data_IF_318615584413
#
_entry.id   IF_318615584413
#
_cell.length_a   1.000
_cell.length_b   1.000
_cell.length_c   1.000
_cell.angle_alpha   90.00
_cell.angle_beta   90.00
_cell.angle_gamma   90.00
#
_symmetry.space_group_name_H-M   'P 1'
#
loop_
_entity.id
_entity.type
_entity.pdbx_description
1 polymer ?
#
# COMPACT_ATOMS: atom_id res chain seq x y z
N UNK A 1 60.95 -28.10 38.37
CA UNK A 1 62.04 -27.17 38.59
C UNK A 1 61.92 -25.97 37.64
N UNK A 2 61.54 -25.14 38.26
CA UNK A 2 61.11 -24.11 36.94
C UNK A 2 62.46 -23.25 36.77
N UNK A 3 63.53 -23.44 37.41
CA UNK A 3 64.43 -22.72 36.80
C UNK A 3 65.91 -23.91 35.82
N UNK A 4 66.55 -23.23 35.00
CA UNK A 4 67.85 -23.47 34.73
C UNK A 4 68.91 -22.99 35.22
N UNK A 5 69.90 -23.72 35.33
CA UNK A 5 71.51 -23.04 35.91
C UNK A 5 71.51 -21.97 34.79
N UNK A 6 71.48 -21.28 33.71
CA UNK A 6 71.85 -20.59 32.83
C UNK A 6 72.17 -19.04 33.43
N UNK A 7 72.90 -18.43 32.87
CA UNK A 7 73.21 -16.89 33.40
C UNK A 7 72.02 -16.27 32.33
N UNK A 8 71.23 -15.45 33.23
CA UNK A 8 70.54 -14.23 32.25
C UNK A 8 68.76 -14.81 33.17
N UNK A 9 68.08 -16.05 33.65
CA UNK A 9 67.38 -16.37 34.26
C UNK A 9 65.69 -16.24 33.38
N UNK A 10 66.28 -15.96 32.22
CA UNK A 10 64.82 -16.06 31.28
C UNK A 10 64.83 -16.63 30.11
N UNK A 11 64.06 -16.90 29.55
CA UNK A 11 62.48 -17.12 30.10
C UNK A 11 62.18 -18.61 31.05
N UNK A 12 61.43 -18.44 31.74
CA UNK A 12 60.93 -19.00 32.51
C UNK A 12 59.87 -19.76 31.96
N UNK A 13 59.86 -21.56 31.70
CA UNK A 13 58.96 -22.15 30.92
C UNK A 13 57.95 -22.51 31.93
N UNK A 14 56.82 -22.12 31.72
CA UNK A 14 55.40 -22.50 32.12
C UNK A 14 55.02 -23.73 31.68
N UNK A 15 54.97 -24.70 31.30
CA UNK A 15 54.47 -25.94 30.46
C UNK A 15 52.66 -26.37 30.85
N UNK A 16 52.58 -25.55 32.22
CA UNK A 16 51.39 -25.92 32.22
C UNK A 16 50.51 -25.05 32.50
N UNK A 17 50.32 -23.43 31.77
CA UNK A 17 49.98 -22.45 31.84
C UNK A 17 48.82 -22.87 31.41
N UNK A 18 48.51 -22.93 29.97
CA UNK A 18 47.12 -23.56 28.74
C UNK A 18 46.10 -24.56 30.08
N UNK A 19 46.62 -24.99 30.77
CA UNK A 19 45.94 -25.74 32.09
C UNK A 19 45.02 -24.95 32.65
N UNK A 20 45.49 -23.70 33.08
CA UNK A 20 44.50 -22.79 33.78
C UNK A 20 43.78 -21.91 33.05
N UNK A 21 44.57 -21.01 32.10
CA UNK A 21 43.85 -20.52 31.01
C UNK A 21 44.69 -20.54 29.89
N UNK A 22 43.53 -20.88 29.08
CA UNK A 22 44.59 -20.91 27.51
C UNK A 22 44.19 -19.64 26.55
N UNK A 23 45.75 -19.35 26.21
CA UNK A 23 45.96 -17.99 25.50
C UNK A 23 45.44 -18.32 23.48
N UNK A 24 44.33 -17.64 23.51
CA UNK A 24 43.51 -17.64 22.51
C UNK A 24 43.35 -16.45 21.66
N UNK A 25 43.00 -16.37 20.17
CA UNK A 25 43.00 -15.06 19.79
C UNK A 25 43.72 -14.06 19.84
N UNK A 26 42.80 -12.97 20.34
CA UNK A 26 44.03 -11.81 21.18
C UNK A 26 45.19 -12.22 21.91
N UNK A 27 44.60 -12.48 23.20
CA UNK A 27 45.74 -12.96 24.35
C UNK A 27 46.94 -14.00 23.31
N UNK A 28 46.63 -15.04 22.81
CA UNK A 28 47.90 -15.45 21.80
C UNK A 28 49.08 -14.36 21.48
N UNK A 29 48.78 -12.78 21.10
CA UNK A 29 49.84 -12.28 20.51
C UNK A 29 50.28 -11.84 21.39
N UNK A 30 50.12 -11.63 22.76
CA UNK A 30 50.78 -10.75 24.30
C UNK A 30 51.51 -12.49 24.98
N UNK A 31 51.17 -13.82 24.44
CA UNK A 31 51.89 -14.93 25.52
C UNK A 31 53.13 -14.99 26.05
N UNK A 32 53.88 -13.78 25.77
CA UNK A 32 55.33 -13.90 26.27
C UNK A 32 55.61 -12.60 27.33
N UNK A 33 54.82 -11.73 27.16
CA UNK A 33 54.41 -10.64 28.46
C UNK A 33 53.61 -10.92 29.30
N UNK A 34 53.98 -11.22 30.40
CA UNK A 34 53.66 -11.73 31.54
C UNK A 34 53.26 -10.72 32.55
N UNK A 35 53.73 -9.78 32.43
CA UNK A 35 53.52 -8.36 33.07
C UNK A 35 51.97 -8.12 32.40
N UNK A 36 51.52 -7.92 31.35
CA UNK A 36 50.29 -7.49 31.11
C UNK A 36 48.94 -8.44 31.82
N UNK A 37 48.76 -9.47 32.30
CA UNK A 37 48.19 -10.61 32.46
C UNK A 37 48.27 -10.66 34.49
N UNK A 38 49.57 -10.88 34.62
CA UNK A 38 49.52 -10.85 36.09
C UNK A 38 49.71 -9.84 36.84
N UNK A 39 50.18 -8.59 35.99
CA UNK A 39 50.70 -7.27 37.00
C UNK A 39 51.54 -7.29 38.33
N UNK A 40 52.37 -8.33 38.01
CA UNK A 40 53.06 -8.32 38.72
C UNK A 40 52.50 -9.69 40.21
N UNK A 41 51.59 -10.01 40.16
CA UNK A 41 51.01 -11.42 41.28
C UNK A 41 50.89 -12.56 40.52
N UNK A 42 51.33 -13.71 40.71
CA UNK A 42 50.32 -14.51 39.75
C UNK A 42 50.04 -15.70 40.44
N UNK A 43 49.75 -15.15 41.86
CA UNK A 43 48.88 -16.24 42.54
C UNK A 43 47.28 -15.76 42.35
N UNK A 44 46.60 -14.64 42.11
CA UNK A 44 45.43 -14.09 41.86
C UNK A 44 45.23 -13.47 40.44
N UNK A 45 45.72 -13.76 39.12
CA UNK A 45 45.13 -13.65 37.92
C UNK A 45 44.02 -14.47 37.58
N UNK A 46 42.75 -13.47 37.46
CA UNK A 46 41.69 -13.69 37.17
C UNK A 46 41.87 -15.01 35.62
N UNK A 47 40.86 -15.38 35.83
CA UNK A 47 40.34 -16.62 34.89
C UNK A 47 39.32 -16.09 33.88
N UNK A 48 38.07 -15.65 34.33
CA UNK A 48 36.98 -14.74 33.40
C UNK A 48 37.72 -13.63 32.79
N UNK A 49 36.85 -13.05 31.53
CA UNK A 49 36.64 -11.99 31.33
C UNK A 49 36.74 -10.52 31.92
N UNK A 50 35.63 -10.74 32.47
CA UNK A 50 35.09 -9.43 33.36
C UNK A 50 36.02 -9.27 34.59
N UNK A 51 37.11 -10.43 35.19
CA UNK A 51 37.71 -10.02 36.44
C UNK A 51 39.17 -9.34 35.59
N UNK A 52 39.02 -9.82 34.36
CA UNK A 52 40.61 -8.72 33.59
C UNK A 52 40.04 -7.41 33.09
N UNK A 53 39.06 -7.24 32.52
CA UNK A 53 38.27 -6.58 31.99
C UNK A 53 37.05 -5.31 32.46
N UNK A 54 37.09 -5.76 33.17
CA UNK A 54 35.89 -5.04 34.23
C UNK A 54 36.01 -3.72 33.97
N UNK A 55 37.33 -2.77 34.03
CA UNK A 55 37.59 -1.71 33.09
C UNK A 55 37.04 -1.25 32.16
N UNK A 56 36.98 -2.10 30.90
CA UNK A 56 36.60 -1.73 29.67
C UNK A 56 35.04 -2.09 29.73
N UNK A 57 34.61 -2.82 30.44
CA UNK A 57 33.19 -3.59 30.74
C UNK A 57 32.43 -1.97 30.97
N UNK A 58 33.41 -1.38 32.17
CA UNK A 58 32.61 -0.10 33.11
C UNK A 58 32.34 1.10 32.36
N UNK A 59 33.76 1.33 31.89
CA UNK A 59 33.72 2.52 30.57
C UNK A 59 33.05 2.10 29.22
N UNK A 60 32.72 1.05 28.61
CA UNK A 60 32.16 1.11 27.24
C UNK A 60 30.66 1.99 27.14
N UNK A 61 30.67 2.89 26.22
CA UNK A 61 29.38 4.02 26.44
C UNK A 61 28.64 3.29 25.20
N UNK A 62 29.06 2.92 24.41
CA UNK A 62 28.08 2.01 22.93
C UNK A 62 28.38 0.58 23.27
N UNK A 63 27.54 0.15 22.98
CA UNK A 63 26.23 0.32 24.12
C UNK A 63 26.89 0.13 25.61
N UNK A 64 26.98 1.39 26.55
CA UNK A 64 26.49 0.99 27.88
C UNK A 64 26.46 -0.27 28.53
N UNK A 65 27.33 -1.08 28.81
CA UNK A 65 27.32 -2.25 29.62
C UNK A 65 26.89 -1.92 30.88
N UNK A 66 27.41 -1.35 31.55
CA UNK A 66 26.96 -1.38 33.24
C UNK A 66 25.59 -0.37 33.57
N UNK A 67 25.31 0.61 32.83
CA UNK A 67 23.84 1.60 33.07
C UNK A 67 22.85 0.45 32.43
N UNK A 68 22.86 -0.50 31.51
CA UNK A 68 22.24 -1.25 31.03
C UNK A 68 22.18 -2.75 31.49
N UNK A 69 22.83 -2.93 32.29
CA UNK A 69 23.05 -4.34 33.36
C UNK A 69 23.57 -5.31 32.24
N UNK A 70 24.14 -5.30 31.52
CA UNK A 70 24.80 -6.37 30.72
C UNK A 70 25.16 -7.54 31.71
N UNK A 71 24.88 -8.83 30.94
CA UNK A 71 25.80 -9.78 31.68
C UNK A 71 27.18 -10.14 31.59
N UNK A 72 27.84 -10.38 32.37
CA UNK A 72 29.28 -10.39 32.69
C UNK A 72 29.90 -11.43 32.56
N UNK A 73 29.39 -12.51 31.54
CA UNK A 73 29.42 -13.56 30.95
C UNK A 73 29.55 -12.79 29.31
N UNK A 74 31.01 -12.17 29.13
CA UNK A 74 31.17 -11.97 27.92
C UNK A 74 31.03 -12.76 26.44
N UNK A 75 31.53 -13.86 26.44
CA UNK A 75 31.56 -14.59 25.63
C UNK A 75 29.47 -14.59 24.70
N UNK A 76 28.63 -14.50 25.47
CA UNK A 76 27.37 -14.57 24.83
C UNK A 76 27.53 -13.65 23.81
N UNK A 77 28.03 -12.17 23.87
CA UNK A 77 28.25 -11.07 23.14
C UNK A 77 29.69 -11.12 22.36
N UNK A 78 30.66 -11.44 22.85
CA UNK A 78 32.26 -10.98 22.22
C UNK A 78 33.31 -12.42 22.18
N UNK A 79 33.92 -12.38 21.69
CA UNK A 79 35.04 -13.44 20.95
C UNK A 79 36.10 -12.67 21.70
N UNK A 80 37.33 -13.90 22.13
CA UNK A 80 38.57 -13.94 22.35
C UNK A 80 39.31 -13.36 21.15
N UNK A 81 39.03 -13.43 19.96
CA UNK A 81 39.35 -12.33 18.82
C UNK A 81 39.65 -10.79 18.75
N UNK A 82 38.27 -10.63 19.60
CA UNK A 82 38.22 -9.30 19.21
C UNK A 82 36.75 -8.59 20.00
N UNK A 83 36.61 -7.39 20.81
CA UNK A 83 35.56 -6.71 21.43
C UNK A 83 34.45 -6.57 20.26
N UNK A 84 34.75 -6.28 18.95
CA UNK A 84 34.35 -5.39 17.87
C UNK A 84 34.58 -6.26 16.76
N UNK A 85 33.56 -7.13 15.75
CA UNK A 85 32.20 -6.41 15.95
C UNK A 85 31.73 -7.09 17.65
N UNK A 86 30.30 -7.13 17.82
CA UNK A 86 29.97 -8.47 18.64
C UNK A 86 29.62 -9.48 17.78
N UNK A 87 29.06 -10.59 18.06
CA UNK A 87 28.60 -11.69 17.79
C UNK A 87 27.13 -11.75 17.93
N UNK A 88 26.37 -10.64 18.74
CA UNK A 88 24.93 -10.82 18.73
C UNK A 88 24.19 -10.50 17.43
N UNK A 89 23.40 -11.45 17.29
CA UNK A 89 22.45 -11.23 16.27
C UNK A 89 21.69 -10.93 15.99
N UNK A 90 21.25 -9.84 15.47
CA UNK A 90 20.29 -8.60 16.20
C UNK A 90 19.01 -9.25 15.06
N UNK A 91 19.54 -9.95 13.85
CA UNK A 91 18.19 -10.90 13.23
C UNK A 91 17.05 -11.43 13.93
N UNK A 92 17.86 -12.35 15.02
CA UNK A 92 16.56 -12.87 16.10
C UNK A 92 15.82 -12.07 16.61
N UNK A 93 15.84 -10.73 16.71
CA UNK A 93 15.32 -9.85 17.24
C UNK A 93 14.04 -8.58 16.69
N UNK A 94 14.87 -7.88 15.83
CA UNK A 94 14.85 -7.18 14.72
C UNK A 94 15.85 -7.45 13.41
N UNK A 95 15.28 -7.91 12.34
CA UNK A 95 15.66 -7.80 11.34
C UNK A 95 15.52 -6.46 10.55
N UNK A 96 17.41 -5.82 10.61
CA UNK A 96 17.47 -4.41 9.56
C UNK A 96 17.41 -4.85 8.28
N UNK A 97 16.71 -4.22 7.92
CA UNK A 97 16.09 -3.77 6.17
C UNK A 97 15.70 -2.80 5.47
N UNK A 98 16.42 -2.71 4.47
CA UNK A 98 15.80 -1.12 3.77
C UNK A 98 16.75 -0.35 4.25
N UNK A 99 15.78 0.75 4.69
CA UNK A 99 16.60 2.15 5.45
C UNK A 99 16.88 2.03 6.69
N UNK A 100 16.93 0.83 7.24
CA UNK A 100 17.34 0.76 9.11
C UNK A 100 18.33 0.01 8.99
N UNK A 101 19.13 -0.22 7.32
CA UNK A 101 20.98 -1.11 7.44
C UNK A 101 21.29 -0.06 7.75
N UNK A 102 21.51 1.81 7.66
CA UNK A 102 21.79 2.44 7.72
C UNK A 102 22.52 3.34 8.73
N UNK A 103 22.02 2.40 9.71
CA UNK A 103 21.31 2.53 11.60
C UNK A 103 21.84 1.43 12.03
N UNK A 104 21.89 0.17 11.55
CA UNK A 104 22.30 -0.76 12.04
C UNK A 104 23.49 -1.16 13.11
N UNK A 105 24.50 -0.48 13.05
CA UNK A 105 25.39 -0.31 13.68
C UNK A 105 25.46 1.12 14.81
N UNK A 106 24.32 2.12 14.93
CA UNK A 106 24.26 2.43 16.16
C UNK A 106 22.86 2.42 16.80
N UNK A 107 23.51 1.92 18.10
CA UNK A 107 22.73 1.30 19.03
C UNK A 107 21.97 2.39 19.55
N UNK A 108 22.51 3.45 19.44
CA UNK A 108 21.53 4.62 20.38
C UNK A 108 20.47 5.20 19.94
N UNK A 109 20.52 5.09 18.22
CA UNK A 109 19.56 5.17 17.00
C UNK A 109 18.12 4.39 17.53
N UNK A 110 18.19 2.92 17.66
CA UNK A 110 17.16 2.58 18.11
C UNK A 110 16.80 2.33 19.46
N UNK A 111 17.11 2.09 20.43
CA UNK A 111 17.70 1.70 22.04
C UNK A 111 17.65 3.16 22.78
N UNK A 112 18.14 4.20 22.42
CA UNK A 112 18.16 5.55 23.20
C UNK A 112 18.84 5.32 24.27
N UNK A 113 19.38 4.84 24.69
CA UNK A 113 20.28 3.97 26.38
C UNK A 113 19.81 3.22 26.75
N UNK A 114 18.14 2.35 26.76
CA UNK A 114 17.28 1.57 27.25
C UNK A 114 17.25 0.09 26.07
N UNK A 115 18.31 -0.67 26.90
CA UNK A 115 18.04 -1.94 26.07
C UNK A 115 16.59 -2.95 26.18
N UNK A 116 16.00 -2.56 27.52
CA UNK A 116 15.45 -3.95 27.99
C UNK A 116 13.86 -3.24 27.33
N UNK A 117 13.57 -2.76 26.75
CA UNK A 117 12.06 -2.13 26.23
C UNK A 117 11.98 -1.02 25.22
N UNK A 118 13.10 -1.77 24.15
CA UNK A 118 13.29 -1.14 22.66
C UNK A 118 11.80 -1.55 21.92
N UNK A 119 10.87 -0.15 21.49
CA UNK A 119 10.23 -0.42 20.71
C UNK A 119 10.86 -1.37 19.18
N UNK A 120 9.69 -2.02 18.74
CA UNK A 120 9.65 -2.60 17.58
C UNK A 120 8.82 -2.78 16.46
N UNK A 121 7.79 -1.99 17.12
CA UNK A 121 6.70 -1.73 15.76
C UNK A 121 6.75 -0.64 15.19
N UNK A 122 6.42 -0.13 14.04
CA UNK A 122 7.05 0.72 13.17
C UNK A 122 6.28 2.14 13.60
N UNK A 123 4.70 1.95 13.94
CA UNK A 123 4.58 3.32 14.48
C UNK A 123 4.60 3.77 16.08
N UNK A 124 5.66 3.15 16.68
CA UNK A 124 6.11 3.40 18.07
C UNK A 124 6.95 4.44 17.72
N UNK A 125 7.77 4.07 16.84
CA UNK A 125 8.93 4.53 16.32
C UNK A 125 8.72 6.06 14.99
N UNK A 126 8.23 5.71 14.30
CA UNK A 126 7.18 6.44 13.12
C UNK A 126 5.76 7.26 12.94
N UNK A 127 5.44 7.33 14.24
CA UNK A 127 4.20 7.81 14.81
C UNK A 127 4.01 9.61 14.11
N UNK A 128 5.23 10.35 14.16
CA UNK A 128 5.18 11.48 13.83
C UNK A 128 5.37 11.18 12.40
N UNK A 129 6.09 10.47 11.31
CA UNK A 129 5.69 10.22 10.08
C UNK A 129 4.57 9.98 9.51
N UNK A 130 3.85 8.99 10.08
CA UNK A 130 2.48 8.26 10.60
C UNK A 130 1.58 9.70 10.27
N UNK A 131 1.44 10.46 11.27
CA UNK A 131 0.69 11.95 11.71
C UNK A 131 1.02 13.44 10.70
N UNK A 132 1.89 13.08 10.24
CA UNK A 132 2.90 14.19 8.84
C UNK A 132 2.59 14.21 7.68
N UNK A 133 2.24 12.67 7.27
CA UNK A 133 1.29 12.64 6.01
C UNK A 133 0.60 13.18 5.48
N UNK A 134 0.91 13.96 3.77
CA UNK A 134 0.19 14.72 3.63
C UNK A 134 -0.86 13.64 2.23
N UNK A 135 0.34 12.76 1.90
CA UNK A 135 -0.45 12.06 0.43
C UNK A 135 -0.18 10.53 0.28
N UNK A 136 -0.61 9.66 1.19
CA UNK A 136 -2.51 9.90 1.49
C UNK A 136 -2.03 10.84 2.95
N UNK A 137 -3.06 11.51 3.78
CA UNK A 137 -3.15 11.93 4.53
C UNK A 137 -3.39 10.81 5.44
N UNK A 138 -2.74 9.87 6.31
CA UNK A 138 -3.12 8.64 6.85
C UNK A 138 -4.57 9.13 8.28
N UNK A 139 -4.05 9.95 9.10
CA UNK A 139 -5.38 10.71 10.21
C UNK A 139 -6.33 10.59 9.52
N UNK A 140 -6.62 11.51 8.37
CA UNK A 140 -7.84 11.79 7.92
C UNK A 140 -8.90 10.40 7.38
N UNK A 141 -7.72 10.35 6.65
CA UNK A 141 -8.56 8.84 6.35
C UNK A 141 -8.83 7.84 7.48
N UNK A 142 -8.17 7.86 8.45
CA UNK A 142 -8.47 6.84 9.44
C UNK A 142 -7.63 5.50 9.04
N UNK A 143 -6.60 5.48 8.24
CA UNK A 143 -6.05 4.35 8.36
C UNK A 143 -5.12 3.74 9.39
N UNK A 144 -4.90 2.07 8.94
CA UNK A 144 -4.14 1.25 10.13
C UNK A 144 -2.95 1.67 10.54
N UNK A 145 -2.43 1.63 11.74
CA UNK A 145 -0.97 1.55 11.85
C UNK A 145 0.10 0.48 11.77
N UNK A 146 -0.62 -0.47 10.88
CA UNK A 146 -0.12 -1.95 10.61
C UNK A 146 0.65 -1.64 9.37
N UNK A 147 1.87 -0.78 9.75
CA UNK A 147 2.64 -0.01 8.58
C UNK A 147 2.50 -0.85 7.36
N UNK A 148 2.90 -2.09 7.86
CA UNK A 148 3.79 -3.43 6.70
C UNK A 148 2.34 -4.03 5.61
N UNK A 149 1.31 -3.25 5.70
CA UNK A 149 0.02 -3.38 4.84
C UNK A 149 0.42 -2.91 3.45
N UNK A 150 1.08 -1.68 3.96
CA UNK A 150 1.14 -0.98 2.72
C UNK A 150 2.60 -0.53 2.38
N UNK A 151 3.46 -0.23 3.33
CA UNK A 151 4.79 0.12 3.36
C UNK A 151 5.54 -0.98 3.36
N UNK A 152 7.08 -0.78 2.96
CA UNK A 152 8.10 -1.56 3.33
C UNK A 152 9.18 -0.74 3.81
N UNK A 153 10.45 -1.67 4.27
CA UNK A 153 11.30 -1.09 4.79
C UNK A 153 11.94 0.24 4.07
N UNK A 154 11.81 -0.67 2.41
CA UNK A 154 12.63 0.11 1.83
C UNK A 154 12.74 1.66 2.04
N UNK A 155 13.70 2.47 1.79
CA UNK A 155 14.14 4.03 1.71
C UNK A 155 12.48 4.68 1.05
N UNK A 156 12.34 5.44 1.70
CA UNK A 156 11.19 7.09 1.59
C UNK A 156 9.89 6.33 1.80
N UNK A 157 9.77 5.17 2.66
CA UNK A 157 8.78 4.39 2.83
C UNK A 157 7.98 4.16 1.04
N UNK A 158 8.93 3.73 0.41
CA UNK A 158 8.49 3.33 -0.89
C UNK A 158 8.86 1.92 -1.50
N UNK A 159 8.19 1.01 -2.23
CA UNK A 159 6.31 1.46 -2.60
C UNK A 159 5.79 1.76 -1.90
N UNK A 160 4.42 2.19 -1.49
CA UNK A 160 2.96 2.02 -0.69
C UNK A 160 2.33 1.34 -1.62
N UNK A 161 1.81 0.65 -1.51
CA UNK A 161 0.56 -0.10 -1.91
C UNK A 161 -0.61 -0.68 -1.25
N UNK A 162 -1.80 -0.57 -1.89
CA UNK A 162 -3.09 -0.29 -1.20
C UNK A 162 -3.75 -1.42 -1.32
N UNK A 163 -3.77 -2.38 -0.16
CA UNK A 163 -4.36 -3.77 -0.97
C UNK A 163 -6.27 -3.68 -0.34
N UNK A 164 -6.55 -2.80 0.51
CA UNK A 164 -8.09 -2.66 0.94
C UNK A 164 -8.38 -1.48 -0.23
N UNK A 165 -7.59 -1.03 -1.18
CA UNK A 165 -8.13 -0.12 -2.61
C UNK A 165 -9.29 -0.41 -3.11
N UNK A 166 -9.60 -2.15 -3.54
CA UNK A 166 -10.82 -2.68 -3.84
C UNK A 166 -11.93 -3.17 -2.94
N UNK A 167 -11.85 -2.35 -1.84
CA UNK A 167 -13.20 -2.59 -0.87
C UNK A 167 -14.05 -0.85 -1.56
N UNK A 168 -13.21 0.07 -2.08
CA UNK A 168 -13.58 1.48 -1.89
C UNK A 168 -14.17 1.37 -3.40
N UNK A 169 -13.20 1.05 -4.53
CA UNK A 169 -13.57 1.08 -5.69
C UNK A 169 -12.26 -0.07 -6.62
N UNK A 170 -12.88 -0.95 -7.41
CA UNK A 170 -12.54 -2.47 -7.54
C UNK A 170 -11.58 -2.18 -9.03
N UNK A 171 -10.30 -1.55 -9.00
CA UNK A 171 -9.59 -1.66 -10.47
C UNK A 171 -9.59 -2.87 -11.48
N UNK A 172 -10.53 -3.12 -11.91
CA UNK A 172 -10.86 -4.13 -13.02
C UNK A 172 -10.81 -3.08 -14.78
N UNK A 173 -10.91 -4.04 -15.88
CA UNK A 173 -10.83 -3.72 -17.34
C UNK A 173 -9.76 -2.50 -17.32
N UNK A 174 -9.54 -2.08 -17.80
CA UNK A 174 -8.66 -0.66 -18.06
C UNK A 174 -8.40 -0.25 -16.88
N UNK A 175 -9.35 0.15 -15.60
CA UNK A 175 -8.69 0.84 -14.45
C UNK A 175 -7.23 -0.11 -14.39
N UNK A 176 -7.17 -1.68 -13.73
CA UNK A 176 -6.54 -2.60 -13.62
C UNK A 176 -4.97 -1.88 -14.23
N UNK A 177 -4.82 -1.60 -15.49
CA UNK A 177 -3.73 -0.80 -16.28
C UNK A 177 -3.23 -0.14 -15.41
N UNK A 178 -3.54 1.46 -14.71
CA UNK A 178 -3.27 2.32 -13.76
C UNK A 178 -2.98 2.54 -12.46
N UNK A 179 -3.33 0.97 -12.49
CA UNK A 179 -3.20 0.80 -10.72
C UNK A 179 -1.97 0.85 -9.81
N UNK A 180 -0.92 1.08 -10.48
CA UNK A 180 0.08 1.85 -9.60
C UNK A 180 0.10 3.11 -9.98
N UNK A 181 -0.57 3.65 -10.82
CA UNK A 181 -0.94 5.14 -11.02
C UNK A 181 -1.68 6.11 -10.02
N UNK A 182 -1.33 6.34 -8.60
CA UNK A 182 -2.26 6.73 -7.75
C UNK A 182 -2.82 8.60 -8.33
N UNK A 183 -1.62 8.88 -8.81
CA UNK A 183 -2.23 10.58 -9.66
C UNK A 183 -3.36 10.56 -10.10
N UNK A 184 -3.33 9.48 -11.20
CA UNK A 184 -3.72 9.44 -12.25
C UNK A 184 -5.78 9.12 -11.93
N UNK A 185 -6.10 8.85 -11.01
CA UNK A 185 -7.24 8.73 -10.20
C UNK A 185 -7.07 9.60 -8.65
N UNK A 186 -6.47 9.95 -7.96
CA UNK A 186 -6.72 10.77 -7.24
C UNK A 186 -6.24 12.06 -7.36
N UNK A 187 -5.32 12.40 -8.32
CA UNK A 187 -4.89 14.01 -8.55
C UNK A 187 -4.32 14.69 -7.30
N UNK A 188 -3.83 14.11 -6.22
CA UNK A 188 -3.49 14.79 -5.31
C UNK A 188 -4.73 14.48 -4.25
N UNK A 189 -5.83 14.20 -4.29
CA UNK A 189 -6.67 14.21 -3.40
C UNK A 189 -7.39 12.68 -3.14
N UNK A 190 -7.66 12.15 -1.71
CA UNK A 190 -7.78 10.90 -1.65
C UNK A 190 -9.10 10.87 -0.84
N UNK A 191 -9.77 12.01 -0.49
CA UNK A 191 -10.72 12.26 0.31
C UNK A 191 -12.34 12.54 -0.51
N UNK A 192 -11.79 13.03 -1.50
CA UNK A 192 -13.04 13.09 -2.30
C UNK A 192 -12.93 12.96 -3.61
N UNK A 193 -11.61 11.23 -4.30
CA UNK A 193 -12.11 10.87 -5.47
C UNK A 193 -13.46 10.25 -5.51
N UNK A 194 -13.94 10.96 -6.74
CA UNK A 194 -15.40 10.38 -7.13
C UNK A 194 -14.86 8.61 -7.11
N UNK A 195 -15.96 7.76 -7.03
CA UNK A 195 -16.39 6.37 -7.52
C UNK A 195 -17.31 5.69 -7.94
N UNK A 196 -18.22 6.64 -8.47
CA UNK A 196 -19.30 6.45 -10.10
C UNK A 196 -18.47 7.43 -11.25
N UNK A 197 -18.76 6.31 -12.38
CA UNK A 197 -18.10 6.58 -13.34
C UNK A 197 -18.45 8.35 -13.85
N UNK A 198 -19.58 8.57 -14.00
CA UNK A 198 -19.65 10.28 -14.44
C UNK A 198 -19.26 11.12 -13.21
N UNK A 199 -18.58 10.93 -12.54
CA UNK A 199 -17.57 11.61 -11.33
C UNK A 199 -16.07 11.58 -11.89
N UNK A 200 -15.74 10.39 -12.56
CA UNK A 200 -14.35 10.62 -13.23
C UNK A 200 -14.55 11.42 -14.71
N UNK A 201 -15.45 10.26 -15.36
CA UNK A 201 -15.77 10.86 -17.25
C UNK A 201 -16.50 11.47 -17.26
N UNK A 202 -16.82 12.51 -16.18
CA UNK A 202 -17.81 13.89 -16.65
C UNK A 202 -17.79 14.07 -17.85
N UNK A 203 -16.36 14.54 -18.30
CA UNK A 203 -15.81 15.05 -19.71
C UNK A 203 -15.83 14.13 -20.64
N UNK A 204 -15.77 13.21 -20.93
CA UNK A 204 -15.50 11.97 -21.31
C UNK A 204 -17.07 12.21 -22.14
N UNK A 205 -18.27 11.56 -20.71
CA UNK A 205 -19.55 12.43 -21.38
C UNK A 205 -20.36 13.77 -21.59
N UNK A 206 -20.17 14.77 -21.38
CA UNK A 206 -19.81 15.78 -22.12
C UNK A 206 -19.98 16.39 -23.23
N UNK A 207 -18.60 15.90 -23.84
CA UNK A 207 -17.84 15.54 -25.02
C UNK A 207 -18.21 14.55 -25.74
N UNK A 208 -18.88 13.22 -25.40
CA UNK A 208 -19.97 12.68 -26.48
C UNK A 208 -20.49 13.36 -27.68
N UNK A 209 -20.26 12.77 -29.23
CA UNK A 209 -21.22 13.29 -30.06
C UNK A 209 -21.95 12.27 -30.56
N UNK A 210 -21.41 11.22 -30.91
CA UNK A 210 -22.28 9.73 -31.46
C UNK A 210 -22.20 8.68 -30.45
N UNK A 211 -23.58 8.97 -30.22
CA UNK A 211 -24.42 9.71 -29.52
C UNK A 211 -23.96 10.41 -28.80
N UNK A 212 -24.38 11.96 -29.31
CA UNK A 212 -24.80 13.28 -28.10
C UNK A 212 -25.12 12.75 -27.08
N UNK A 213 -24.61 12.55 -25.60
CA UNK A 213 -25.04 12.03 -24.50
C UNK A 213 -25.78 13.44 -23.52
N UNK A 214 -25.41 14.43 -23.43
CA UNK A 214 -25.87 15.47 -23.04
C UNK A 214 -27.46 15.92 -23.95
N UNK A 215 -27.69 16.18 -24.82
CA UNK A 215 -28.86 16.21 -25.46
C UNK A 215 -29.53 15.03 -25.99
N UNK A 216 -29.09 14.37 -25.68
CA UNK A 216 -30.35 13.22 -26.09
C UNK A 216 -30.95 12.81 -24.13
N UNK A 217 -29.82 13.26 -23.42
CA UNK A 217 -30.24 12.89 -21.72
C UNK A 217 -29.91 11.70 -21.26
N UNK A 218 -29.25 11.01 -21.77
CA UNK A 218 -28.88 9.84 -21.27
C UNK A 218 -28.51 9.46 -19.67
N UNK A 219 -28.37 8.71 -19.45
CA UNK A 219 -28.78 8.50 -17.78
C UNK A 219 -26.73 8.57 -17.69
N UNK A 220 -26.68 9.08 -16.29
CA UNK A 220 -25.02 8.60 -15.87
C UNK A 220 -24.90 7.44 -15.54
N UNK A 221 -25.46 6.23 -15.16
CA UNK A 221 -25.10 5.08 -14.98
C UNK A 221 -24.93 4.32 -16.12
N UNK A 222 -23.23 4.90 -16.77
CA UNK A 222 -22.57 4.62 -17.89
C UNK A 222 -22.37 2.89 -18.08
N UNK A 223 -22.75 2.21 -17.56
CA UNK A 223 -22.58 0.36 -17.43
C UNK A 223 -24.45 0.22 -17.71
N UNK A 224 -25.54 0.42 -18.02
CA UNK A 224 -26.29 0.55 -18.93
C UNK A 224 -25.78 0.48 -20.15
N UNK A 225 -25.17 0.95 -20.87
CA UNK A 225 -24.05 0.91 -22.31
C UNK A 225 -22.78 0.13 -22.39
N UNK A 226 -21.57 1.06 -21.86
CA UNK A 226 -20.65 0.67 -21.30
C UNK A 226 -19.88 -0.41 -20.43
N UNK A 227 -18.64 -0.80 -20.33
CA UNK A 227 -17.89 -1.54 -19.83
C UNK A 227 -16.71 -1.06 -19.35
N UNK A 228 -16.35 -1.28 -18.58
CA UNK A 228 -14.83 -1.03 -17.62
C UNK A 228 -13.81 -1.40 -18.40
N UNK A 229 -13.88 -2.33 -19.43
CA UNK A 229 -12.76 -2.81 -20.34
C UNK A 229 -12.86 -1.47 -21.49
N UNK A 230 -13.53 -0.84 -22.11
CA UNK A 230 -13.48 0.27 -23.16
C UNK A 230 -15.00 0.65 -23.16
N UNK A 231 -14.73 1.72 -23.45
CA UNK A 231 -16.09 2.60 -23.95
C UNK A 231 -16.70 1.92 -25.09
N UNK A 232 -16.08 1.46 -25.95
CA UNK A 232 -16.54 1.09 -27.01
C UNK A 232 -16.01 -0.01 -27.57
N UNK A 233 -16.47 -1.22 -28.09
CA UNK A 233 -18.67 -1.14 -28.35
C UNK A 233 -19.33 -0.56 -27.31
N UNK A 234 -20.56 -0.10 -27.61
CA UNK A 234 -21.23 -0.06 -26.13
C UNK A 234 -22.51 -0.92 -26.52
N UNK A 235 -23.30 -1.19 -25.88
CA UNK A 235 -24.06 -2.14 -25.81
C UNK A 235 -25.44 -1.71 -25.39
N UNK A 236 -26.50 -1.38 -26.25
CA UNK A 236 -27.42 -0.18 -25.83
C UNK A 236 -28.91 -1.60 -26.09
N UNK A 237 -29.09 -1.70 -25.04
CA UNK A 237 -30.65 -2.07 -25.22
C UNK A 237 -31.99 -1.43 -25.18
N UNK A 238 -32.49 -0.96 -26.34
CA UNK A 238 -33.77 -0.59 -27.21
C UNK A 238 -35.18 -0.73 -26.11
N UNK A 239 -35.23 -1.88 -26.04
CA UNK A 239 -36.32 -2.55 -25.80
C UNK A 239 -36.72 -2.35 -23.99
N UNK A 240 -35.62 -2.37 -23.95
CA UNK A 240 -35.12 -2.52 -22.06
C UNK A 240 -35.51 -1.24 -21.30
N UNK A 241 -34.41 -0.26 -21.83
CA UNK A 241 -34.29 1.01 -21.38
C UNK A 241 -35.43 1.87 -21.86
N UNK A 242 -36.36 1.70 -23.13
CA UNK A 242 -36.94 2.91 -23.52
C UNK A 242 -38.22 2.38 -24.54
N UNK A 243 -39.19 2.86 -25.40
CA UNK A 243 -40.20 2.46 -26.04
C UNK A 243 -39.51 0.69 -26.76
N UNK A 244 -40.22 -0.23 -26.67
CA UNK A 244 -39.99 -1.59 -27.56
C UNK A 244 -40.29 -1.05 -29.10
N UNK A 245 -38.80 -1.14 -29.83
CA UNK A 245 -38.91 -0.94 -31.44
C UNK A 245 -38.41 -2.79 -32.01
N UNK A 246 -37.54 -3.25 -31.34
CA UNK A 246 -37.05 -4.36 -31.64
C UNK A 246 -38.39 -5.58 -31.77
N UNK A 247 -39.37 -5.21 -30.79
CA UNK A 247 -40.48 -6.40 -30.64
C UNK A 247 -42.07 -5.79 -30.60
N UNK A 248 -42.91 -6.38 -30.76
CA UNK A 248 -44.15 -5.55 -30.92
C UNK A 248 -44.65 -5.32 -32.14
N UNK A 249 -45.38 -4.36 -32.54
CA UNK A 249 -45.52 -3.76 -33.96
C UNK A 249 -44.88 -2.89 -34.56
N UNK A 250 -43.97 -2.63 -33.81
CA UNK A 250 -42.85 -1.64 -34.44
C UNK A 250 -41.58 -2.18 -34.72
N UNK A 251 -41.29 -3.95 -34.46
CA UNK A 251 -40.62 -4.51 -34.96
C UNK A 251 -40.46 -4.70 -36.54
N UNK A 252 -39.40 -4.58 -37.49
CA UNK A 252 -38.66 -4.24 -38.52
C UNK A 252 -39.73 -3.30 -39.44
N UNK A 253 -40.52 -2.17 -38.89
CA UNK A 253 -41.05 -0.75 -39.10
C UNK A 253 -40.72 0.25 -39.30
N UNK A 254 -38.80 0.12 -39.37
CA UNK A 254 -37.94 1.61 -39.40
C UNK A 254 -36.64 0.94 -39.72
N UNK A 255 -35.89 1.83 -40.48
CA UNK A 255 -35.00 1.86 -40.79
C UNK A 255 -33.87 2.86 -40.26
N UNK A 256 -34.08 3.31 -39.72
CA UNK A 256 -32.89 4.75 -39.48
C UNK A 256 -33.51 5.19 -37.88
N UNK A 257 -32.87 5.57 -36.99
CA UNK A 257 -32.94 6.13 -35.20
C UNK A 257 -34.24 6.91 -35.86
N UNK A 258 -33.78 8.29 -36.57
CA UNK A 258 -34.21 9.33 -37.01
C UNK A 258 -35.79 9.18 -37.60
N UNK A 259 -36.15 7.69 -37.79
CA UNK A 259 -37.74 7.33 -38.15
C UNK A 259 -38.68 8.44 -37.26
N UNK A 260 -38.34 7.50 -35.71
CA UNK A 260 -39.13 8.12 -34.72
C UNK A 260 -38.58 9.20 -33.92
N UNK A 261 -36.92 9.32 -33.95
CA UNK A 261 -36.64 10.86 -33.59
C UNK A 261 -36.06 11.37 -34.34
N UNK A 262 -37.01 12.65 -34.42
CA UNK A 262 -37.25 13.84 -35.73
C UNK A 262 -36.19 14.66 -35.72
N UNK A 263 -35.25 14.74 -34.38
CA UNK A 263 -34.21 15.79 -34.05
C UNK A 263 -32.61 15.33 -33.95
N UNK A 264 -31.64 15.38 -35.36
CA UNK A 264 -31.11 14.66 -35.82
C UNK A 264 -29.91 14.96 -33.79
N UNK A 265 -29.23 13.58 -33.58
CA UNK A 265 -28.46 13.77 -32.46
C UNK A 265 -29.23 13.99 -31.47
N UNK A 266 -30.96 14.20 -30.88
CA UNK A 266 -31.20 14.73 -29.78
C UNK A 266 -32.67 13.62 -29.56
N UNK A 267 -31.90 12.59 -29.28
CA UNK A 267 -32.69 11.12 -28.86
C UNK A 267 -34.24 11.39 -28.38
N UNK A 268 -33.90 12.47 -27.00
CA UNK A 268 -35.23 12.45 -26.33
C UNK A 268 -36.11 13.49 -26.90
N UNK A 269 -36.34 14.01 -28.14
CA UNK A 269 -37.28 13.92 -29.13
C UNK A 269 -37.45 13.20 -30.27
N UNK A 270 -38.79 12.99 -29.85
CA UNK A 270 -39.17 11.62 -30.85
C UNK A 270 -41.00 12.00 -31.50
N UNK A 271 -41.24 11.53 -32.28
CA UNK A 271 -43.01 11.58 -32.93
C UNK A 271 -43.30 9.96 -32.97
N UNK A 272 -44.48 10.15 -32.67
CA UNK A 272 -45.64 8.74 -32.99
C UNK A 272 -46.62 8.96 -33.70
N UNK A 273 -46.99 10.14 -34.06
CA UNK A 273 -47.65 10.88 -35.07
C UNK A 273 -47.57 11.17 -36.50
N UNK A 274 -46.21 11.08 -36.84
CA UNK A 274 -45.13 10.99 -38.37
C UNK A 274 -45.41 9.90 -39.36
N UNK A 275 -45.99 8.42 -38.28
CA UNK A 275 -46.06 7.17 -39.08
C UNK A 275 -47.61 7.24 -40.07
N UNK A 276 -47.64 6.53 -41.09
CA UNK A 276 -48.59 6.46 -41.28
C UNK A 276 -50.09 6.15 -40.70
N UNK A 277 -49.94 4.88 -39.84
CA UNK A 277 -51.21 4.66 -38.95
C UNK A 277 -51.80 5.52 -37.63
N UNK A 278 -50.62 6.40 -38.01
CA UNK A 278 -51.19 8.13 -36.75
C UNK A 278 -51.27 9.27 -37.07
N UNK A 279 -50.64 9.56 -38.42
CA UNK A 279 -50.48 10.65 -38.75
C UNK A 279 -52.05 11.50 -39.33
N UNK A 280 -53.03 10.69 -39.79
CA UNK A 280 -54.25 11.71 -39.26
C UNK A 280 -55.17 11.94 -38.11
N UNK A 281 -55.18 12.45 -37.06
CA UNK A 281 -55.60 13.20 -36.14
C UNK A 281 -57.05 12.82 -36.13
N UNK A 282 -58.40 12.78 -37.30
CA UNK A 282 -59.11 12.49 -37.14
C UNK A 282 -59.55 11.19 -37.09
N UNK A 283 -58.75 10.27 -37.49
CA UNK A 283 -59.09 8.96 -37.49
C UNK A 283 -58.71 8.62 -36.21
N UNK A 284 -57.05 8.59 -35.39
CA UNK A 284 -57.10 9.04 -34.26
C UNK A 284 -58.04 9.28 -33.36
N UNK A 285 -58.57 10.59 -33.30
CA UNK A 285 -59.42 10.84 -32.08
C UNK A 285 -60.88 10.29 -31.95
N UNK A 286 -61.23 9.66 -33.74
CA UNK A 286 -62.27 8.66 -33.34
C UNK A 286 -62.11 7.33 -32.83
N UNK A 287 -60.63 6.76 -32.75
CA UNK A 287 -60.71 5.43 -32.31
C UNK A 287 -60.29 5.94 -30.77
N UNK A 288 -60.07 6.78 -29.74
CA UNK A 288 -60.48 7.15 -28.44
C UNK A 288 -61.26 8.28 -28.08
N UNK A 289 -62.37 8.18 -28.84
CA UNK A 289 -63.67 9.23 -28.84
C UNK A 289 -64.45 8.93 -27.27
N UNK A 290 -64.12 7.57 -26.82
CA UNK A 290 -64.02 7.39 -25.18
C UNK A 290 -62.80 7.46 -23.93
N UNK A 291 -61.60 7.89 -24.15
CA UNK A 291 -61.05 8.21 -23.49
C UNK A 291 -60.86 9.48 -23.29
N UNK A 292 -61.25 9.58 -21.58
CA UNK A 292 -60.75 10.21 -21.00
C UNK A 292 -59.54 11.16 -20.93
N UNK A 293 -59.02 12.28 -21.21
CA UNK A 293 -57.75 13.05 -21.00
C UNK A 293 -57.06 12.83 -22.58
N UNK A 294 -57.12 11.81 -23.66
CA UNK A 294 -56.89 12.23 -24.52
C UNK A 294 -56.29 13.10 -25.22
N UNK A 295 -54.92 12.97 -25.88
CA UNK A 295 -54.39 14.42 -26.19
C UNK A 295 -53.61 13.52 -27.68
N UNK A 296 -53.94 14.37 -28.90
CA UNK A 296 -53.00 13.84 -30.07
C UNK A 296 -51.61 14.45 -30.36
N UNK A 297 -51.01 14.02 -29.34
CA UNK A 297 -48.98 14.46 -29.06
C UNK A 297 -48.58 13.50 -28.52
N UNK A 298 -47.45 13.09 -29.47
CA UNK A 298 -46.69 12.10 -29.24
C UNK A 298 -45.95 11.21 -27.87
N UNK A 299 -46.22 12.61 -27.13
CA UNK A 299 -45.92 12.84 -25.43
C UNK A 299 -47.24 11.74 -24.74
N UNK A 300 -48.23 12.40 -24.92
CA UNK A 300 -49.35 11.76 -24.32
C UNK A 300 -49.91 10.12 -25.09
N UNK A 301 -49.08 10.24 -26.43
CA UNK A 301 -49.54 8.74 -27.09
C UNK A 301 -48.08 7.57 -26.28
N UNK A 302 -47.17 7.93 -25.87
CA UNK A 302 -45.87 7.12 -25.45
C UNK A 302 -46.76 6.83 -23.71
N UNK A 303 -46.95 8.12 -22.96
CA UNK A 303 -47.78 7.95 -21.74
C UNK A 303 -49.18 6.93 -21.64
N UNK A 304 -49.66 6.73 -22.58
CA UNK A 304 -50.58 6.02 -22.64
C UNK A 304 -50.43 4.36 -22.94
N UNK A 305 -49.97 3.73 -23.91
CA UNK A 305 -49.00 3.08 -24.93
C UNK A 305 -47.14 2.77 -24.58
N UNK A 306 -47.20 2.95 -23.18
CA UNK A 306 -45.46 2.57 -23.24
C UNK A 306 -45.21 1.68 -23.53
N UNK A 307 -45.55 0.39 -24.18
CA UNK A 307 -45.58 -0.77 -24.28
C UNK A 307 -45.35 -0.97 -26.07
N UNK A 308 -45.92 0.17 -26.64
CA UNK A 308 -46.46 -0.43 -28.14
C UNK A 308 -47.37 -0.98 -28.44
N UNK A 309 -48.29 -1.76 -27.47
CA UNK A 309 -49.53 -2.10 -27.46
C UNK A 309 -50.51 -1.39 -27.56
N UNK A 310 -51.74 -1.35 -28.12
CA UNK A 310 -53.11 -0.66 -27.93
C UNK A 310 -53.84 -1.46 -27.27
#
# INVERSE_FOLDING_TARGET
>A
SCHTTDPDWMPAAFPNHDAYYQLNGAHASIANNCVLCHNGDYNNTPTDCYGCHATDYSQTTNPNHSLNQFPTDCTECHTENAWIPSTFDHNTVYPFTGAHLAIANDCNACHNGNYNNTPNTCDACHITDYNTSINPNHQSLGLPTDCEMCHTTNPDWNPATFPIHNQYYQLIGAHASIANDCFACHMGNYNNTPNDCFGCHAVDYNTANNPNHVNSQFPTDCELCHTQNAWVPANFDHDNMYFPIYSGKHDEAWDECIDCHIVPGVFSIFSCIDCHEHDNQQDVDDDHDDVSGYVYQSSACYACHPGGSH
#
